data_IF_989091035986
#
_entry.id   IF_989091035986
#
_cell.length_a   1.000
_cell.length_b   1.000
_cell.length_c   1.000
_cell.angle_alpha   90.00
_cell.angle_beta   90.00
_cell.angle_gamma   90.00
#
_symmetry.space_group_name_H-M   'P 1'
#
loop_
_entity.id
_entity.type
_entity.pdbx_description
1 polymer ?
#
# COMPACT_ATOMS: atom_id res chain seq x y z
N UNK A 1 -51.49 -40.19 -11.80
CA UNK A 1 -51.32 -39.01 -11.59
C UNK A 1 -50.21 -38.73 -10.59
N UNK A 2 -49.26 -38.43 -10.49
CA UNK A 2 -48.52 -37.65 -9.78
C UNK A 2 -47.76 -36.91 -10.03
N UNK A 3 -48.10 -35.37 -9.26
CA UNK A 3 -47.34 -34.15 -9.92
C UNK A 3 -45.92 -34.38 -9.82
N UNK A 4 -44.90 -34.03 -10.94
CA UNK A 4 -43.84 -33.46 -11.13
C UNK A 4 -43.22 -32.17 -10.05
N UNK A 5 -42.40 -32.56 -9.18
CA UNK A 5 -41.84 -31.40 -8.68
C UNK A 5 -40.98 -30.79 -9.20
N UNK A 6 -41.01 -29.42 -8.86
CA UNK A 6 -39.77 -28.90 -9.96
C UNK A 6 -38.65 -28.63 -9.19
N UNK A 7 -37.69 -29.43 -9.54
CA UNK A 7 -36.11 -28.80 -9.15
C UNK A 7 -35.97 -27.40 -8.90
N UNK A 8 -35.96 -27.04 -7.77
CA UNK A 8 -35.61 -25.44 -7.92
C UNK A 8 -33.69 -25.79 -7.71
N UNK A 9 -33.34 -25.10 -8.99
CA UNK A 9 -32.04 -25.09 -8.77
C UNK A 9 -32.02 -23.71 -8.07
N UNK A 10 -31.16 -23.87 -6.87
CA UNK A 10 -30.71 -22.92 -6.22
C UNK A 10 -29.71 -22.21 -6.87
N UNK A 11 -30.14 -20.51 -7.55
CA UNK A 11 -29.09 -20.33 -7.97
C UNK A 11 -28.27 -20.01 -6.92
N UNK A 12 -26.53 -20.78 -7.20
CA UNK A 12 -25.88 -20.22 -6.58
C UNK A 12 -25.49 -18.56 -7.42
N UNK A 13 -26.44 -17.60 -6.58
CA UNK A 13 -25.61 -16.47 -6.63
C UNK A 13 -24.33 -16.13 -6.14
N UNK A 14 -23.40 -16.37 -7.05
CA UNK A 14 -21.98 -16.07 -6.86
C UNK A 14 -22.57 -14.12 -6.63
N UNK A 15 -22.20 -14.40 -5.27
CA UNK A 15 -21.97 -12.70 -4.87
C UNK A 15 -20.58 -12.41 -6.12
N UNK A 16 -20.98 -11.63 -6.60
CA UNK A 16 -19.88 -10.94 -7.56
C UNK A 16 -18.70 -10.32 -6.74
N UNK A 17 -17.80 -11.36 -6.85
CA UNK A 17 -16.43 -10.66 -7.20
C UNK A 17 -16.50 -9.27 -6.91
N UNK A 18 -16.21 -8.63 -6.17
CA UNK A 18 -15.67 -7.27 -5.42
C UNK A 18 -14.39 -6.94 -5.53
N UNK A 19 -13.76 -7.66 -6.77
CA UNK A 19 -12.15 -7.46 -6.69
C UNK A 19 -11.83 -6.23 -6.14
N UNK A 20 -11.47 -5.71 -5.19
CA UNK A 20 -11.21 -4.23 -4.84
C UNK A 20 -10.76 -3.56 -6.00
N UNK A 21 -11.35 -2.68 -6.03
CA UNK A 21 -11.48 -2.10 -7.49
C UNK A 21 -9.91 -1.35 -7.53
N UNK A 22 -9.54 -1.72 -8.77
CA UNK A 22 -8.25 -1.08 -9.19
C UNK A 22 -7.90 0.22 -8.52
N UNK A 23 -6.64 0.53 -7.74
CA UNK A 23 -6.96 2.24 -7.20
C UNK A 23 -5.75 2.51 -8.55
N UNK A 24 -6.69 3.85 -8.91
CA UNK A 24 -6.77 4.51 -10.28
C UNK A 24 -4.76 5.15 -10.72
N UNK A 25 -4.51 5.31 -9.73
CA UNK A 25 -2.81 5.84 -9.57
C UNK A 25 -1.94 4.76 -8.68
N UNK A 26 -2.27 3.52 -9.17
CA UNK A 26 -1.36 2.45 -8.82
C UNK A 26 -0.37 2.14 -9.45
N UNK A 27 -0.12 2.71 -10.92
CA UNK A 27 0.69 2.90 -11.70
C UNK A 27 2.08 4.52 -11.50
N UNK A 28 1.75 4.97 -11.22
CA UNK A 28 2.02 6.13 -11.52
C UNK A 28 3.27 6.17 -9.95
N UNK A 29 4.24 5.55 -10.12
CA UNK A 29 4.99 5.17 -8.70
C UNK A 29 5.92 6.24 -8.38
N UNK A 30 6.39 7.17 -9.00
CA UNK A 30 7.34 8.34 -8.98
C UNK A 30 6.19 9.17 -7.85
N UNK A 31 5.14 9.45 -8.43
CA UNK A 31 4.07 10.01 -7.54
C UNK A 31 3.23 9.48 -5.99
N UNK A 32 3.63 7.91 -6.35
CA UNK A 32 3.29 7.20 -5.02
C UNK A 32 4.79 7.47 -4.18
N UNK A 33 5.94 7.33 -4.38
CA UNK A 33 6.71 7.38 -3.69
C UNK A 33 6.88 8.85 -2.65
N UNK A 34 6.79 9.85 -4.02
CA UNK A 34 6.19 11.40 -3.26
C UNK A 34 5.23 11.59 -2.15
N UNK A 35 4.36 10.98 -2.22
CA UNK A 35 3.17 10.43 -1.30
C UNK A 35 3.61 9.84 -0.14
N UNK A 36 4.42 8.86 0.21
CA UNK A 36 5.01 8.24 0.93
C UNK A 36 5.83 9.47 1.89
N UNK A 37 6.59 9.93 1.16
CA UNK A 37 7.14 11.04 1.43
C UNK A 37 6.63 12.11 2.43
N UNK A 38 5.33 12.54 1.69
CA UNK A 38 4.57 14.01 2.37
C UNK A 38 4.05 13.13 3.80
N UNK A 39 3.45 11.83 3.58
CA UNK A 39 2.57 11.63 4.87
C UNK A 39 3.76 11.60 5.73
N UNK A 40 4.92 10.62 5.59
CA UNK A 40 6.09 11.10 6.81
C UNK A 40 6.18 12.20 7.51
N UNK A 41 6.49 13.76 6.16
CA UNK A 41 6.30 14.80 6.55
C UNK A 41 4.98 15.19 7.24
N UNK A 42 4.01 14.98 6.95
CA UNK A 42 2.93 15.20 7.74
C UNK A 42 3.01 14.51 9.17
N UNK A 43 3.36 13.49 9.22
CA UNK A 43 3.60 13.12 10.81
C UNK A 43 4.35 13.56 11.66
N UNK A 44 5.48 13.89 11.21
CA UNK A 44 6.68 14.72 11.74
C UNK A 44 6.10 15.96 12.31
N UNK A 45 5.46 16.55 11.53
CA UNK A 45 4.59 18.23 11.83
C UNK A 45 3.47 18.34 12.64
N UNK A 46 2.86 17.34 12.71
CA UNK A 46 0.82 17.03 13.13
C UNK A 46 1.44 15.90 14.36
N UNK A 47 1.98 15.45 14.49
CA UNK A 47 2.00 14.18 15.96
C UNK A 47 2.57 14.38 17.06
N UNK A 48 3.35 15.75 16.65
CA UNK A 48 4.00 16.45 18.44
C UNK A 48 2.67 17.12 18.75
N UNK A 49 1.68 18.07 18.30
CA UNK A 49 0.84 18.86 18.12
C UNK A 49 -0.29 17.44 19.47
N UNK A 50 -0.84 16.21 18.38
CA UNK A 50 -1.58 14.94 18.94
C UNK A 50 -1.37 14.71 20.26
N UNK A 51 0.05 14.87 20.62
CA UNK A 51 0.52 13.94 21.71
C UNK A 51 0.57 15.33 22.90
N UNK A 52 0.81 16.44 22.75
CA UNK A 52 0.26 17.67 23.78
C UNK A 52 -1.59 17.27 24.41
N UNK A 53 -2.03 17.59 22.81
CA UNK A 53 -3.76 17.53 23.01
C UNK A 53 -3.99 15.63 23.70
N UNK A 54 -2.86 15.04 24.13
CA UNK A 54 -3.66 14.04 24.71
C UNK A 54 -4.17 12.87 23.87
N UNK A 55 -4.28 13.33 22.58
CA UNK A 55 -4.98 12.31 21.49
C UNK A 55 -4.41 11.29 20.58
N UNK A 56 -2.72 11.22 21.41
CA UNK A 56 -2.16 9.80 20.81
C UNK A 56 -1.11 9.68 21.87
N UNK A 57 -0.83 8.80 21.86
CA UNK A 57 0.48 8.15 22.96
C UNK A 57 2.02 8.66 22.38
N UNK A 58 3.27 8.79 22.81
CA UNK A 58 4.24 9.02 22.44
C UNK A 58 4.82 7.68 21.85
N UNK A 59 4.40 6.77 22.18
CA UNK A 59 4.92 5.25 21.47
C UNK A 59 4.28 4.87 20.08
N UNK A 60 3.31 5.22 20.15
CA UNK A 60 2.11 5.06 18.82
C UNK A 60 2.52 6.30 17.88
N UNK A 61 2.82 7.25 18.61
CA UNK A 61 3.43 8.52 17.19
C UNK A 61 4.96 7.83 16.45
N UNK A 62 5.86 7.43 17.47
CA UNK A 62 7.22 6.55 17.11
C UNK A 62 6.82 5.42 16.38
N UNK A 63 5.82 4.68 16.54
CA UNK A 63 5.74 3.20 15.71
C UNK A 63 5.22 3.47 14.44
N UNK A 64 4.75 4.50 13.97
CA UNK A 64 4.06 5.37 12.89
C UNK A 64 4.48 5.88 12.28
N UNK A 65 5.67 6.69 12.65
CA UNK A 65 6.66 7.52 12.21
C UNK A 65 7.87 6.31 11.56
N UNK A 66 8.13 5.30 12.61
CA UNK A 66 9.17 4.30 12.12
C UNK A 66 8.07 3.65 10.89
N UNK A 67 7.09 2.79 10.74
CA UNK A 67 6.81 2.61 9.52
C UNK A 67 6.39 3.30 8.39
N UNK A 68 6.60 4.32 8.91
CA UNK A 68 6.31 5.39 7.37
C UNK A 68 7.33 5.39 6.42
N UNK A 69 8.67 5.70 7.36
CA UNK A 69 9.92 5.92 7.25
C UNK A 69 10.71 4.59 6.36
N UNK A 70 10.18 3.32 6.94
CA UNK A 70 10.57 1.99 6.16
C UNK A 70 9.58 2.45 5.01
N UNK A 71 8.54 2.59 4.80
CA UNK A 71 8.16 2.96 3.21
C UNK A 71 8.35 3.76 2.23
N UNK A 72 8.92 4.92 3.13
CA UNK A 72 9.57 5.73 1.99
C UNK A 72 11.33 5.03 1.55
N UNK A 73 11.45 4.08 2.60
CA UNK A 73 13.00 3.96 2.49
C UNK A 73 12.96 2.45 1.26
N UNK A 74 11.95 1.91 1.81
CA UNK A 74 11.64 0.39 0.51
C UNK A 74 10.85 1.24 -1.16
N UNK A 75 10.66 2.82 -0.98
CA UNK A 75 9.98 3.08 -2.69
C UNK A 75 11.38 3.63 -2.77
N UNK A 76 12.67 4.45 -2.05
CA UNK A 76 13.78 4.66 -2.86
C UNK A 76 14.58 3.46 -3.13
N UNK A 77 14.78 2.58 -2.34
CA UNK A 77 15.16 1.49 -2.91
C UNK A 77 14.58 0.75 -4.45
N UNK A 78 13.62 1.03 -4.53
CA UNK A 78 12.76 0.71 -5.89
C UNK A 78 12.93 1.83 -6.94
N UNK A 79 12.78 2.97 -6.96
CA UNK A 79 13.87 4.03 -7.56
C UNK A 79 15.17 4.16 -7.90
N UNK A 80 16.06 3.74 -6.86
CA UNK A 80 17.10 3.53 -7.23
C UNK A 80 17.69 2.11 -7.76
N UNK A 81 16.95 1.57 -8.40
CA UNK A 81 17.24 -0.14 -8.82
C UNK A 81 18.32 -0.96 -8.03
N UNK A 82 18.01 -0.90 -6.64
CA UNK A 82 18.16 -1.82 -6.00
C UNK A 82 17.53 -3.12 -6.28
N UNK A 83 17.84 -4.36 -5.84
CA UNK A 83 17.17 -5.24 -5.92
C UNK A 83 16.14 -5.65 -4.49
N UNK A 84 14.86 -5.60 -5.12
CA UNK A 84 14.17 -5.44 -3.63
C UNK A 84 13.98 -6.24 -3.10
N UNK A 85 14.40 -6.34 -1.57
CA UNK A 85 14.55 -7.53 -0.88
C UNK A 85 13.04 -8.52 -0.73
N UNK A 86 13.35 -9.64 -0.32
CA UNK A 86 11.91 -10.12 0.48
C UNK A 86 11.87 -9.54 1.62
N UNK A 87 9.84 -9.82 1.56
CA UNK A 87 9.28 -9.06 3.32
C UNK A 87 9.55 -9.55 4.44
N UNK A 88 10.52 -11.01 4.14
CA UNK A 88 10.95 -11.35 5.59
C UNK A 88 12.41 -10.68 6.11
N UNK A 89 12.77 -9.83 5.39
CA UNK A 89 14.02 -8.89 5.58
C UNK A 89 13.74 -7.94 5.58
N UNK A 90 12.59 -7.30 5.71
CA UNK A 90 12.06 -5.86 6.00
C UNK A 90 12.44 -5.63 6.88
N UNK A 91 11.97 -6.03 8.26
CA UNK A 91 12.28 -5.92 9.67
C UNK A 91 13.86 -5.85 9.74
N UNK A 92 14.58 -6.22 9.06
CA UNK A 92 16.23 -5.97 9.83
C UNK A 92 16.33 -4.91 8.80
N UNK A 93 16.17 -4.91 7.44
CA UNK A 93 16.22 -3.86 6.90
C UNK A 93 15.84 -2.07 7.10
N UNK A 94 14.79 -2.21 7.17
CA UNK A 94 14.07 -1.13 7.05
C UNK A 94 13.49 -0.82 8.36
N UNK A 95 13.60 -1.73 8.83
CA UNK A 95 12.95 -1.54 10.65
C UNK A 95 11.38 -1.66 10.90
N UNK A 96 10.65 -2.39 9.82
CA UNK A 96 9.73 -2.55 10.00
C UNK A 96 9.05 -3.86 9.03
N UNK A 97 7.65 -4.75 9.54
CA UNK A 97 7.59 -5.85 8.86
C UNK A 97 6.33 -5.26 7.82
N UNK A 98 6.28 -6.49 6.85
CA UNK A 98 5.08 -5.87 6.07
C UNK A 98 4.05 -6.04 6.95
N UNK A 99 3.47 -6.60 7.46
CA UNK A 99 2.29 -6.48 8.22
C UNK A 99 1.71 -4.75 9.46
N UNK A 100 3.03 -5.14 9.58
CA UNK A 100 2.53 -3.46 9.83
C UNK A 100 2.27 -2.33 9.60
N UNK A 101 3.45 -2.55 7.81
CA UNK A 101 2.92 -1.53 6.94
C UNK A 101 1.82 -1.78 6.25
N UNK A 102 0.79 -2.48 5.91
CA UNK A 102 -0.21 -3.16 5.51
C UNK A 102 -1.32 -2.36 6.39
N UNK A 103 -0.87 -2.76 7.85
CA UNK A 103 -2.21 -2.29 8.66
C UNK A 103 -1.65 -0.68 8.72
N UNK A 104 -0.54 -0.01 8.83
CA UNK A 104 -0.54 1.55 9.00
C UNK A 104 -1.42 2.28 7.64
N UNK A 105 -0.85 1.77 6.24
CA UNK A 105 -1.30 2.14 5.42
C UNK A 105 -2.83 1.95 5.23
N UNK A 106 -3.61 1.01 5.47
CA UNK A 106 -5.08 0.86 5.17
C UNK A 106 -5.50 2.24 6.50
N UNK A 107 -4.71 2.40 7.65
CA UNK A 107 -4.98 3.02 8.53
C UNK A 107 -5.01 4.61 7.39
N UNK A 108 -4.05 4.86 7.00
CA UNK A 108 -3.59 6.59 6.44
C UNK A 108 -4.74 5.96 5.05
N UNK A 109 -5.09 5.38 4.17
CA UNK A 109 -6.16 5.21 3.23
C UNK A 109 -7.42 5.82 3.94
N UNK A 110 -8.00 4.67 4.87
CA UNK A 110 -8.82 5.17 5.38
C UNK A 110 -9.31 6.73 6.30
N UNK A 111 -7.72 7.41 6.85
CA UNK A 111 -8.03 8.30 7.40
C UNK A 111 -8.27 9.63 6.69
N UNK A 112 -7.30 9.29 5.41
CA UNK A 112 -7.08 10.52 4.41
C UNK A 112 -8.61 10.52 3.61
N UNK A 113 -9.38 9.48 3.44
CA UNK A 113 -10.67 9.18 2.55
C UNK A 113 -11.66 10.16 3.60
N UNK A 114 -12.00 9.89 5.37
CA UNK A 114 -12.18 10.35 5.68
C UNK A 114 -12.43 12.03 6.08
N UNK A 115 -11.37 12.62 5.75
CA UNK A 115 -11.30 14.17 5.77
C UNK A 115 -11.72 14.94 4.46
N UNK A 116 -11.79 14.08 3.69
CA UNK A 116 -12.44 14.27 1.68
C UNK A 116 -12.30 15.58 1.43
N UNK A 117 -11.22 16.02 1.35
CA UNK A 117 -10.82 17.50 0.63
C UNK A 117 -9.41 17.67 -0.60
N UNK A 118 -8.96 16.68 -0.98
CA UNK A 118 -7.99 16.30 -1.51
C UNK A 118 -7.98 14.57 -2.30
N UNK A 119 -8.72 14.74 -3.52
CA UNK A 119 -9.47 13.39 -4.08
C UNK A 119 -7.83 12.80 -4.46
N UNK A 120 -6.80 13.58 -5.21
CA UNK A 120 -5.42 13.09 -5.16
C UNK A 120 -4.79 12.61 -4.48
N UNK A 121 -4.54 12.77 -3.22
CA UNK A 121 -4.14 12.41 -1.88
C UNK A 121 -4.53 11.62 -1.10
N UNK A 122 -6.37 10.98 -1.73
CA UNK A 122 -7.23 10.00 -1.23
C UNK A 122 -6.77 8.82 -2.01
N UNK A 123 -6.40 9.44 -3.30
CA UNK A 123 -6.43 8.20 -4.52
C UNK A 123 -5.01 7.69 -4.32
N UNK A 124 -3.89 8.89 -3.77
CA UNK A 124 -2.41 8.01 -3.96
C UNK A 124 -2.63 7.14 -2.50
N UNK A 125 -3.13 7.15 -1.17
CA UNK A 125 -3.07 6.48 -0.25
C UNK A 125 -3.50 5.86 -0.61
N UNK A 126 -4.66 5.60 -1.13
CA UNK A 126 -5.13 4.25 -1.58
C UNK A 126 -4.08 3.18 -2.25
N UNK A 127 -3.16 3.98 -3.17
CA UNK A 127 -2.46 3.19 -4.16
C UNK A 127 -1.58 2.96 -3.18
N UNK A 128 -1.46 3.75 -2.47
CA UNK A 128 0.32 2.91 -1.92
C UNK A 128 -0.26 1.90 -0.66
N UNK A 129 -1.55 2.33 -0.23
CA UNK A 129 -1.78 0.78 0.71
C UNK A 129 -2.01 -0.61 -0.25
N UNK A 130 -2.47 -0.53 -1.67
CA UNK A 130 -2.55 -1.41 -2.36
C UNK A 130 -1.32 -2.12 -2.84
N UNK A 131 0.24 -1.06 -3.03
CA UNK A 131 1.15 -1.52 -3.71
C UNK A 131 1.47 -2.77 -2.57
N UNK A 132 1.62 -2.58 -1.22
CA UNK A 132 1.98 -3.40 -0.09
C UNK A 132 0.83 -4.62 0.04
N UNK A 133 -0.04 -4.94 -0.71
CA UNK A 133 -1.17 -6.34 -0.46
C UNK A 133 -0.42 -7.39 -1.23
N UNK A 134 -0.64 -8.80 -1.12
CA UNK A 134 -0.13 -9.58 -2.00
C UNK A 134 -0.67 -9.36 -3.38
N UNK A 135 -0.50 -9.87 -4.55
CA UNK A 135 -0.97 -10.06 -5.73
C UNK A 135 -2.34 -10.94 -5.71
N UNK A 136 -1.97 -11.93 -5.02
CA UNK A 136 -2.32 -13.18 -4.84
C UNK A 136 -1.96 -13.68 -3.17
N UNK A 137 -2.87 -14.72 -2.50
CA UNK A 137 -2.80 -15.34 -1.28
C UNK A 137 -0.92 -15.97 -1.59
N UNK A 138 -0.02 -15.69 -0.74
CA UNK A 138 1.23 -16.73 -0.43
C UNK A 138 2.00 -15.93 -1.88
N UNK A 139 1.78 -14.80 -2.41
CA UNK A 139 2.53 -14.23 -3.11
C UNK A 139 3.13 -12.69 -2.79
N UNK A 140 4.40 -12.15 -3.27
CA UNK A 140 5.30 -11.02 -3.20
C UNK A 140 3.79 -10.16 -2.96
N UNK A 141 4.45 -9.07 -2.62
CA UNK A 141 3.60 -7.56 -2.79
C UNK A 141 3.24 -6.85 -3.94
N UNK A 142 2.55 -6.21 -4.77
CA UNK A 142 2.11 -5.25 -5.92
C UNK A 142 3.70 -4.40 -6.16
N UNK A 143 4.10 -3.79 -5.09
CA UNK A 143 5.12 -3.36 -5.15
C UNK A 143 6.57 -4.37 -5.67
N UNK A 144 6.59 -5.40 -5.99
CA UNK A 144 7.41 -5.65 -6.50
C UNK A 144 7.41 -5.48 -8.29
N UNK A 145 6.49 -5.46 -8.69
CA UNK A 145 6.10 -5.20 -10.39
C UNK A 145 6.42 -4.00 -10.62
N UNK A 146 6.71 -2.60 -9.63
CA UNK A 146 6.99 -1.59 -9.90
C UNK A 146 8.48 -2.03 -9.65
N UNK A 147 9.55 -2.50 -8.93
CA UNK A 147 10.71 -2.88 -8.72
C UNK A 147 11.46 -3.49 -10.02
N UNK A 148 10.53 -4.66 -10.56
CA UNK A 148 11.04 -5.62 -11.73
C UNK A 148 10.85 -4.56 -12.68
N UNK A 149 9.62 -3.21 -13.32
CA UNK A 149 9.51 -2.40 -14.09
C UNK A 149 10.55 -1.57 -13.91
N UNK A 150 11.35 -0.67 -13.01
CA UNK A 150 12.01 0.07 -13.11
C UNK A 150 13.48 -0.96 -13.27
N UNK A 151 13.73 -2.27 -13.26
CA UNK A 151 14.85 -2.81 -13.42
C UNK A 151 14.87 -2.95 -14.94
N UNK A 152 13.60 -3.80 -15.43
CA UNK A 152 13.64 -3.48 -16.67
C UNK A 152 13.72 -2.33 -17.77
N UNK A 153 13.16 -1.46 -16.94
CA UNK A 153 13.30 -0.01 -18.15
C UNK A 153 15.08 0.22 -18.24
N UNK A 154 15.65 0.20 -16.85
CA UNK A 154 17.22 0.31 -17.09
C UNK A 154 18.22 -0.76 -17.73
N UNK A 155 17.66 -1.51 -17.47
CA UNK A 155 18.38 -2.42 -18.78
C UNK A 155 17.84 -2.43 -19.80
N UNK A 156 16.89 -2.01 -20.31
CA UNK A 156 16.81 -1.50 -21.89
C UNK A 156 17.18 -0.17 -22.02
N UNK A 157 17.40 0.74 -21.40
CA UNK A 157 17.90 2.02 -21.75
C UNK A 157 19.85 1.62 -22.17
N UNK A 158 20.37 0.87 -21.21
CA UNK A 158 21.23 0.19 -21.20
C UNK A 158 21.91 -0.50 -22.57
N UNK A 159 21.31 -1.14 -22.90
CA UNK A 159 21.04 -1.96 -24.33
C UNK A 159 21.05 -1.79 -25.57
N UNK A 160 20.01 -0.06 -25.30
CA UNK A 160 19.83 0.85 -26.97
C UNK A 160 21.47 2.12 -26.59
N UNK A 161 22.29 1.57 -25.43
CA UNK A 161 23.57 2.94 -25.64
C UNK A 161 24.86 2.39 -26.16
#
# INVERSE_FOLDING_TARGET
MPAMGAFKMIGVTFASDARPAYPRLRDQWSHLAQASEQFLADRRAKDPAAITKGVMKPDEARQRERVMAAVVAIWRDVETLSELEKPSEWPHLYGASLPEIQVDLRGVAKATAAVGRDRTMIECAAALAWQFEPVAPGSLPHIWIAADHVLYLARTDREAA
#
